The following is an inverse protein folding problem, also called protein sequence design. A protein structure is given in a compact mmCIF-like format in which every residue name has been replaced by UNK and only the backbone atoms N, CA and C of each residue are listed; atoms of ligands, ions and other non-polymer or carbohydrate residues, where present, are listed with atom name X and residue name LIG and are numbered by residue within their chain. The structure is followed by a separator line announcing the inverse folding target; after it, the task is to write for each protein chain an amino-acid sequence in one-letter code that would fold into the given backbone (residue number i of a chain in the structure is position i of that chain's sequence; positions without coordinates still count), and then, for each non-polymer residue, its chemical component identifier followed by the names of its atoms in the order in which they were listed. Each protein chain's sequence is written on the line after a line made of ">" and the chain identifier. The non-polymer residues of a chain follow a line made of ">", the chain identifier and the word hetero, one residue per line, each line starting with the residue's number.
data_IF_470521902641
#
_entry.id   IF_470521902641
#
_cell.length_a   1.000
_cell.length_b   1.000
_cell.length_c   1.000
_cell.angle_alpha   90.00
_cell.angle_beta   90.00
_cell.angle_gamma   90.00
#
_symmetry.space_group_name_H-M   'P 1'
#
loop_
_entity.id
_entity.type
_entity.pdbx_description
1 polymer ?
#
# COMPACT_ATOMS: atom_id res chain seq x y z
N UNK A 1 22.61 -4.78 -12.73
CA UNK A 1 21.92 -4.13 -12.18
C UNK A 1 20.25 -5.26 -11.89
N UNK A 2 19.88 -6.36 -10.93
CA UNK A 2 18.95 -6.90 -11.28
C UNK A 2 17.92 -5.56 -10.77
N UNK A 3 17.13 -5.39 -11.97
CA UNK A 3 15.76 -4.96 -11.62
C UNK A 3 14.57 -5.96 -10.29
N UNK A 4 15.45 -5.57 -9.27
CA UNK A 4 14.83 -6.11 -8.22
C UNK A 4 13.90 -5.26 -7.11
N UNK A 5 12.68 -4.80 -7.69
CA UNK A 5 11.84 -4.55 -7.60
C UNK A 5 10.63 -5.50 -6.35
N UNK A 6 10.73 -4.53 -5.42
CA UNK A 6 10.46 -5.37 -4.30
C UNK A 6 8.84 -5.29 -4.15
N UNK A 7 7.90 -6.55 -4.46
CA UNK A 7 6.76 -5.73 -4.61
C UNK A 7 5.88 -6.12 -2.94
N UNK A 8 5.26 -5.04 -2.68
CA UNK A 8 4.54 -4.87 -1.40
C UNK A 8 3.50 -5.95 -1.35
N UNK A 9 3.38 -6.56 -0.08
CA UNK A 9 1.67 -7.41 -0.08
C UNK A 9 1.29 -7.21 1.13
N UNK A 10 0.04 -7.43 0.88
CA UNK A 10 -1.20 -7.22 1.77
C UNK A 10 -1.00 -6.65 3.11
N UNK A 11 -0.44 -7.63 3.97
CA UNK A 11 0.04 -7.43 5.53
C UNK A 11 0.96 -6.01 5.53
N UNK A 12 1.83 -5.92 4.43
CA UNK A 12 2.79 -4.47 4.25
C UNK A 12 2.22 -3.52 4.33
N UNK A 13 1.26 -3.01 3.08
CA UNK A 13 -0.07 -2.28 3.21
C UNK A 13 -0.54 -1.99 4.23
N UNK A 14 -1.69 -2.99 4.39
CA UNK A 14 -2.27 -2.75 5.16
C UNK A 14 -1.71 -2.36 6.51
N UNK A 15 -0.69 -3.04 7.21
CA UNK A 15 0.16 -2.95 8.52
C UNK A 15 0.66 -1.08 8.84
N UNK A 16 0.81 -0.89 7.50
CA UNK A 16 1.20 0.86 7.37
C UNK A 16 0.36 1.73 7.35
N UNK A 17 -1.21 1.03 7.32
CA UNK A 17 -2.45 1.88 7.22
C UNK A 17 -3.25 1.77 8.39
N UNK A 18 -2.69 0.56 8.76
CA UNK A 18 -3.33 0.47 10.35
C UNK A 18 -3.83 1.41 11.80
N UNK A 19 -2.56 2.08 11.75
CA UNK A 19 -2.00 3.30 13.18
C UNK A 19 -1.54 2.29 14.34
N UNK A 20 -1.35 1.20 14.33
CA UNK A 20 -0.81 0.20 14.88
C UNK A 20 0.23 0.59 15.52
N UNK A 21 0.76 0.29 17.16
CA UNK A 21 1.93 0.30 17.53
C UNK A 21 3.13 -0.18 16.68
N UNK A 22 2.64 -1.49 16.06
CA UNK A 22 3.67 -2.15 15.13
C UNK A 22 3.38 -1.53 13.94
N UNK A 23 2.67 -0.53 13.44
CA UNK A 23 2.76 -0.26 12.15
C UNK A 23 4.15 0.78 11.42
N UNK A 24 5.26 1.03 12.57
CA UNK A 24 6.19 2.08 12.29
C UNK A 24 6.76 1.39 11.41
N UNK A 25 7.67 -0.10 11.28
CA UNK A 25 8.44 -0.13 10.17
C UNK A 25 7.84 -0.75 9.22
N UNK A 26 6.60 -0.75 8.55
CA UNK A 26 5.32 -0.73 7.69
C UNK A 26 5.41 0.46 7.09
N UNK A 27 5.11 1.25 7.87
CA UNK A 27 5.12 2.68 7.18
C UNK A 27 6.85 3.67 7.06
N UNK A 28 7.46 2.83 7.74
CA UNK A 28 9.02 3.54 7.13
C UNK A 28 9.11 3.04 6.13
N UNK A 29 9.27 1.24 5.51
CA UNK A 29 9.27 0.73 4.39
C UNK A 29 8.39 1.19 3.30
N UNK A 30 7.32 1.81 3.56
CA UNK A 30 6.52 2.63 2.24
C UNK A 30 6.77 4.01 2.03
N UNK A 31 7.11 4.52 3.10
CA UNK A 31 7.95 6.10 3.36
C UNK A 31 9.07 6.26 2.35
N UNK A 32 10.02 5.48 2.65
CA UNK A 32 11.15 4.76 1.54
C UNK A 32 10.88 4.94 0.57
N UNK A 33 10.04 4.12 0.36
CA UNK A 33 9.39 3.67 -1.21
C UNK A 33 9.45 4.98 -2.14
N UNK A 34 8.35 5.71 -1.29
CA UNK A 34 7.48 6.99 -1.69
C UNK A 34 8.45 8.24 -2.52
N UNK A 35 9.70 8.03 -1.36
CA UNK A 35 10.92 8.75 -0.96
C UNK A 35 12.11 8.44 -2.38
N UNK A 36 11.61 7.11 -3.36
CA UNK A 36 12.79 6.74 -4.11
C UNK A 36 13.60 6.33 -3.74
N UNK A 37 13.83 6.01 -2.22
CA UNK A 37 15.01 5.56 -1.77
C UNK A 37 15.01 4.12 -1.67
N UNK A 38 13.45 3.30 -1.93
CA UNK A 38 13.47 1.76 -2.30
C UNK A 38 12.79 1.32 -3.71
N UNK A 39 13.43 0.75 -4.29
CA UNK A 39 12.47 0.19 -5.81
C UNK A 39 11.43 -0.67 -5.01
N UNK A 40 9.81 -0.42 -4.93
CA UNK A 40 9.19 -1.27 -4.29
C UNK A 40 7.71 -0.46 -5.18
N UNK A 41 6.64 -2.15 -5.32
CA UNK A 41 5.87 -2.09 -6.44
C UNK A 41 4.54 -2.12 -5.56
N UNK A 42 3.56 -1.35 -5.52
CA UNK A 42 2.06 -2.42 -5.16
C UNK A 42 1.17 -2.77 -6.24
N UNK A 43 0.93 -4.13 -5.97
CA UNK A 43 0.46 -4.81 -7.30
C UNK A 43 -1.20 -4.43 -6.77
N UNK A 44 -1.99 -4.17 -7.70
CA UNK A 44 -3.40 -3.70 -7.62
C UNK A 44 -4.21 -5.06 -6.47
N UNK A 45 -3.57 -6.53 -6.74
CA UNK A 45 -3.97 -7.15 -5.35
C UNK A 45 -3.93 -7.08 -4.10
N UNK A 46 -2.69 -6.81 -3.89
CA UNK A 46 -2.05 -5.88 -2.54
C UNK A 46 -2.70 -4.66 -2.10
N UNK A 47 -3.19 -3.81 -2.87
CA UNK A 47 -4.05 -2.76 -2.51
C UNK A 47 -5.60 -3.03 -2.25
N UNK A 48 -6.16 -3.69 -3.04
CA UNK A 48 -7.62 -4.12 -2.66
C UNK A 48 -7.84 -5.43 -1.89
N UNK A 49 -6.60 -6.01 -1.60
CA UNK A 49 -6.57 -6.80 -0.40
C UNK A 49 -6.52 -6.23 1.57
N UNK A 50 -5.53 -5.05 1.03
CA UNK A 50 -5.32 -4.16 2.53
C UNK A 50 -6.99 -3.60 2.49
N UNK A 51 -7.07 -2.90 1.66
CA UNK A 51 -8.80 -2.52 1.65
C UNK A 51 -9.62 -2.93 2.54
N UNK A 52 -9.38 -4.87 1.96
CA UNK A 52 -10.53 -5.75 2.52
C UNK A 52 -10.13 -5.75 4.18
N UNK A 53 -8.70 -6.10 4.57
CA UNK A 53 -8.21 -6.34 6.13
C UNK A 53 -8.09 -5.64 6.57
N UNK A 54 -8.31 -3.58 6.40
CA UNK A 54 -8.36 -2.79 7.34
C UNK A 54 -10.14 -2.43 7.57
N UNK A 55 -10.74 -2.99 7.00
CA UNK A 55 -12.25 -3.07 7.31
C UNK A 55 -12.76 -4.11 8.15
N UNK A 56 -12.16 -5.57 7.90
CA UNK A 56 -12.80 -6.71 8.18
C UNK A 56 -11.71 -6.80 9.92
N UNK A 57 -10.80 -6.27 9.73
CA UNK A 57 -9.55 -6.94 11.04
C UNK A 57 -9.06 -5.57 11.72
N UNK A 58 -9.46 -4.28 11.41
CA UNK A 58 -8.88 -3.12 12.30
C UNK A 58 -10.00 -2.25 12.32
N UNK A 59 -11.24 -2.77 11.56
CA UNK A 59 -12.74 -2.16 11.87
C UNK A 59 -12.56 -0.62 11.48
N UNK A 60 -11.92 -0.11 10.52
CA UNK A 60 -11.86 0.60 9.55
C UNK A 60 -13.08 0.69 9.03
N UNK A 61 -13.75 2.23 8.79
CA UNK A 61 -14.80 2.11 7.79
C UNK A 61 -14.52 2.62 6.67
N UNK A 62 -15.67 1.77 5.77
CA UNK A 62 -15.19 1.97 4.57
C UNK A 62 -14.61 3.01 4.06
N UNK A 63 -15.64 4.03 4.11
CA UNK A 63 -14.29 5.49 3.41
C UNK A 63 -13.34 5.75 4.19
N UNK A 64 -12.76 5.60 5.29
CA UNK A 64 -11.40 5.60 5.66
C UNK A 64 -10.39 4.55 5.18
N UNK A 65 -10.74 3.22 4.54
CA UNK A 65 -10.15 2.28 3.81
C UNK A 65 -9.84 2.91 2.08
N UNK A 66 -11.20 3.31 1.42
CA UNK A 66 -11.54 3.43 0.26
C UNK A 66 -10.52 5.06 0.31
N UNK A 67 -9.99 5.61 1.17
CA UNK A 67 -8.93 6.45 0.98
C UNK A 67 -7.27 5.72 0.14
N UNK A 68 -7.11 4.38 1.20
CA UNK A 68 -6.08 3.57 0.70
C UNK A 68 -6.44 3.62 -1.08
N UNK A 69 -7.15 3.63 -1.69
CA UNK A 69 -7.07 3.37 -2.84
C UNK A 69 -7.45 4.53 -3.73
N UNK A 70 -8.11 5.30 -3.25
CA UNK A 70 -8.00 6.82 -3.88
C UNK A 70 -6.71 7.49 -3.95
N UNK A 71 -5.64 7.02 -2.93
CA UNK A 71 -4.39 7.50 -2.87
C UNK A 71 -3.26 6.94 -4.16
N UNK A 72 -4.09 6.04 -4.54
CA UNK A 72 -3.18 5.29 -5.56
C UNK A 72 -4.29 5.39 -6.67
N UNK A 73 -5.21 5.38 -6.77
CA UNK A 73 -5.98 5.37 -7.93
C UNK A 73 -5.87 7.23 -9.20
N UNK A 74 -4.92 8.09 -8.35
CA UNK A 74 -5.02 9.43 -8.83
C UNK A 74 -3.87 9.30 -10.13
N UNK A 75 -2.92 8.03 -10.15
CA UNK A 75 -2.54 7.62 -11.30
C UNK A 75 -3.52 6.57 -12.54
N UNK A 76 -4.07 6.79 -13.02
CA UNK A 76 -5.04 6.65 -14.08
C UNK A 76 -5.05 5.09 -14.42
N UNK A 77 -5.81 4.14 -13.31
CA UNK A 77 -5.92 3.04 -13.48
C UNK A 77 -5.89 2.42 -14.96
N UNK A 78 -4.79 1.89 -15.46
CA UNK A 78 -4.77 0.62 -16.08
C UNK A 78 -4.45 -0.57 -15.76
N UNK A 79 -5.30 -1.37 -15.88
CA UNK A 79 -5.57 -3.10 -14.74
C UNK A 79 -4.27 -3.89 -14.59
N UNK A 80 -3.22 -3.11 -15.72
CA UNK A 80 -2.03 -4.43 -15.47
C UNK A 80 -0.46 -3.42 -14.90
N UNK A 81 -0.93 -2.72 -14.66
CA UNK A 81 0.16 -1.72 -13.65
C UNK A 81 0.79 -1.71 -12.59
N UNK A 82 2.01 -2.22 -12.16
CA UNK A 82 1.99 -2.54 -10.88
C UNK A 82 2.02 -0.29 -11.02
N UNK A 83 1.68 -0.26 -9.85
CA UNK A 83 1.45 1.18 -9.00
C UNK A 83 2.74 1.57 -7.99
N UNK A 84 3.50 2.85 -8.62
CA UNK A 84 4.29 3.37 -7.83
C UNK A 84 3.54 3.73 -6.14
N UNK A 85 4.50 3.89 -5.51
CA UNK A 85 4.51 4.44 -3.91
C UNK A 85 4.20 5.75 -3.93
N UNK A 86 2.97 6.27 -3.63
CA UNK A 86 1.94 7.49 -3.23
C UNK A 86 1.05 7.74 -2.56
N UNK A 87 1.30 8.64 -1.52
CA UNK A 87 0.04 8.51 -0.33
C UNK A 87 -0.28 10.20 -0.65
#
# INVERSE_FOLDING_TARGET
>A
MSDDTYPFDVGMVALAHAGTPVSETALSHVTDAIAGTTDAVVPYPALFGSYVFLTNCYGFSNADASRLIENFADEKLESTKNYPLRL
#
